data_IF_254602939838
#
_entry.id   IF_254602939838
#
_cell.length_a   1.000
_cell.length_b   1.000
_cell.length_c   1.000
_cell.angle_alpha   90.00
_cell.angle_beta   90.00
_cell.angle_gamma   90.00
#
_symmetry.space_group_name_H-M   'P 1'
#
loop_
_entity.id
_entity.type
_entity.pdbx_description
1 polymer ?
#
# COMPACT_ATOMS: atom_id res chain seq x y z
N UNK A 1 13.00 -5.94 -44.99
CA UNK A 1 12.22 -4.56 -44.35
C UNK A 1 12.19 -5.15 -42.94
N UNK A 2 13.37 -4.53 -41.98
CA UNK A 2 13.59 -5.18 -40.97
C UNK A 2 13.29 -4.09 -40.08
N UNK A 3 12.39 -4.24 -39.43
CA UNK A 3 12.66 -3.12 -37.82
C UNK A 3 11.56 -4.22 -36.94
N UNK A 4 12.28 -5.10 -36.22
CA UNK A 4 13.24 -4.97 -35.14
C UNK A 4 12.07 -4.86 -33.79
N UNK A 5 11.54 -6.03 -33.42
CA UNK A 5 10.57 -6.37 -32.12
C UNK A 5 11.79 -6.53 -31.51
N UNK A 6 12.73 -5.61 -30.77
CA UNK A 6 13.04 -5.06 -29.52
C UNK A 6 12.57 -5.22 -28.24
N UNK A 7 12.42 -6.32 -27.69
CA UNK A 7 13.39 -7.37 -27.00
C UNK A 7 13.61 -6.34 -25.41
N UNK A 8 12.67 -6.53 -25.05
CA UNK A 8 13.88 -5.87 -23.48
C UNK A 8 14.19 -4.98 -22.92
N UNK A 9 13.36 -4.66 -22.14
CA UNK A 9 13.44 -3.98 -20.77
C UNK A 9 12.50 -4.52 -19.78
N UNK A 10 12.33 -5.42 -19.43
CA UNK A 10 11.41 -5.83 -18.17
C UNK A 10 12.32 -6.18 -17.25
N UNK A 11 13.27 -5.28 -16.80
CA UNK A 11 14.58 -5.76 -15.68
C UNK A 11 13.67 -6.07 -14.45
N UNK A 12 13.49 -7.47 -14.73
CA UNK A 12 13.71 -7.98 -13.05
C UNK A 12 12.71 -7.57 -11.63
N UNK A 13 12.15 -6.40 -12.02
CA UNK A 13 11.64 -5.85 -10.95
C UNK A 13 9.97 -5.05 -10.89
N UNK A 14 9.13 -6.02 -12.10
CA UNK A 14 8.14 -5.52 -12.26
C UNK A 14 7.09 -6.63 -12.50
N UNK A 15 6.73 -7.70 -11.45
CA UNK A 15 5.88 -8.48 -11.66
C UNK A 15 4.57 -8.83 -10.64
N UNK A 16 4.44 -7.74 -10.44
CA UNK A 16 3.38 -7.51 -9.27
C UNK A 16 2.06 -6.22 -10.46
N UNK A 17 1.21 -6.93 -10.76
CA UNK A 17 -0.24 -6.60 -11.46
C UNK A 17 -0.86 -5.61 -10.23
N UNK A 18 -1.34 -4.19 -10.67
CA UNK A 18 -1.78 -3.20 -10.08
C UNK A 18 -2.54 -4.00 -8.69
N UNK A 19 -3.82 -4.90 -9.28
CA UNK A 19 -4.51 -5.40 -8.03
C UNK A 19 -3.80 -6.27 -7.03
N UNK A 20 -2.34 -6.63 -7.01
CA UNK A 20 -1.78 -7.67 -6.41
C UNK A 20 -1.20 -6.47 -5.18
N UNK A 21 -0.31 -5.40 -5.57
CA UNK A 21 0.46 -4.21 -4.93
C UNK A 21 -0.70 -4.14 -3.86
N UNK A 22 -2.51 -4.17 -4.77
CA UNK A 22 -3.25 -2.95 -3.69
C UNK A 22 -3.34 -4.21 -2.75
N UNK A 23 -3.90 -5.22 -3.09
CA UNK A 23 -3.91 -6.68 -2.02
C UNK A 23 -2.92 -7.18 -0.88
N UNK A 24 -1.38 -6.40 -1.28
CA UNK A 24 -0.17 -6.46 -0.47
C UNK A 24 -0.54 -5.26 0.87
N UNK A 25 -0.52 -4.10 0.16
CA UNK A 25 -0.90 -2.83 0.69
C UNK A 25 -1.90 -3.06 1.63
N UNK A 26 -3.27 -3.44 1.10
CA UNK A 26 -4.42 -3.79 1.80
C UNK A 26 -4.44 -4.80 3.33
N UNK A 27 -3.03 -5.71 3.19
CA UNK A 27 -2.84 -6.78 3.89
C UNK A 27 -2.40 -5.97 5.10
N UNK A 28 -1.19 -4.58 4.71
CA UNK A 28 -0.03 -4.22 5.55
C UNK A 28 -0.89 -3.65 6.16
N UNK A 29 -1.83 -2.83 5.52
CA UNK A 29 -2.63 -1.99 6.47
C UNK A 29 -3.21 -2.65 8.14
N UNK A 30 -4.37 -3.59 7.50
CA UNK A 30 -4.93 -4.38 8.30
C UNK A 30 -3.61 -4.85 9.59
N UNK A 31 -2.59 -5.05 8.62
CA UNK A 31 -1.21 -5.88 10.22
C UNK A 31 -1.08 -4.37 10.96
N UNK A 32 -1.05 -3.28 10.17
CA UNK A 32 -0.79 -2.14 11.16
C UNK A 32 -1.82 -1.83 12.31
N UNK A 33 -3.18 -1.85 11.73
CA UNK A 33 -4.47 -1.51 12.63
C UNK A 33 -4.53 -2.57 13.62
N UNK A 34 -4.22 -4.14 13.59
CA UNK A 34 -4.25 -4.79 14.45
C UNK A 34 -3.12 -4.56 15.43
N UNK A 35 -2.03 -4.34 15.16
CA UNK A 35 -0.76 -3.97 16.19
C UNK A 35 -0.93 -2.45 17.08
N UNK A 36 -1.81 -1.70 16.54
CA UNK A 36 -2.44 -0.51 16.93
C UNK A 36 -3.21 -1.15 17.86
N UNK A 37 -4.02 -1.52 17.60
CA UNK A 37 -4.77 -2.07 18.71
C UNK A 37 -3.99 -2.14 19.79
N UNK A 38 -3.53 -3.67 19.65
CA UNK A 38 -2.86 -4.36 20.47
C UNK A 38 -1.65 -3.43 21.28
N UNK A 39 -1.06 -2.39 20.93
CA UNK A 39 -0.62 -1.69 21.59
C UNK A 39 -1.43 -0.67 22.57
N UNK A 40 -2.80 -0.19 22.07
CA UNK A 40 -3.62 0.67 22.64
C UNK A 40 -4.12 -0.05 23.84
N UNK A 41 -4.83 -1.25 23.87
CA UNK A 41 -5.20 -2.41 25.25
C UNK A 41 -3.97 -2.50 26.11
N UNK A 42 -1.99 -1.69 25.82
CA UNK A 42 -1.83 -1.62 27.19
C UNK A 42 -1.66 -0.63 28.31
N UNK A 43 -1.84 -0.53 29.18
CA UNK A 43 -1.71 0.16 30.13
C UNK A 43 -0.94 1.78 30.05
N UNK A 44 0.43 1.26 29.78
CA UNK A 44 1.92 1.97 29.86
C UNK A 44 1.87 2.10 28.39
N UNK A 45 1.35 2.09 27.37
CA UNK A 45 1.67 1.98 25.98
C UNK A 45 3.01 3.22 25.99
N UNK A 46 3.40 3.37 24.77
CA UNK A 46 4.06 4.08 24.09
C UNK A 46 3.51 4.70 23.14
N UNK A 47 2.82 6.35 23.66
CA UNK A 47 1.88 7.18 23.12
C UNK A 47 2.66 7.51 21.44
N UNK A 48 3.93 7.76 21.60
CA UNK A 48 4.62 8.60 20.84
C UNK A 48 4.76 7.00 19.09
N UNK A 49 4.80 5.88 19.42
CA UNK A 49 4.88 4.63 18.78
C UNK A 49 3.39 4.59 17.87
N UNK A 50 2.49 4.88 18.97
CA UNK A 50 1.10 4.57 18.38
C UNK A 50 0.51 5.36 17.66
N UNK A 51 1.44 7.28 17.88
CA UNK A 51 0.82 8.10 16.71
C UNK A 51 1.72 8.08 15.47
N UNK A 52 3.42 7.31 15.80
CA UNK A 52 4.09 7.05 14.01
C UNK A 52 3.15 6.05 13.97
N UNK A 53 2.34 5.05 14.03
CA UNK A 53 2.04 3.75 13.66
C UNK A 53 0.86 4.17 12.76
N UNK A 54 -0.26 5.15 13.70
CA UNK A 54 -1.19 5.83 12.57
C UNK A 54 -1.05 6.65 11.55
N UNK A 55 0.30 7.64 11.30
CA UNK A 55 0.39 7.99 10.51
C UNK A 55 0.73 7.10 9.50
N UNK A 56 1.42 6.33 9.82
CA UNK A 56 2.22 5.00 8.42
C UNK A 56 0.77 4.58 8.03
N UNK A 57 -0.25 4.21 8.75
CA UNK A 57 -1.47 3.37 8.42
C UNK A 57 -2.61 5.02 7.52
N UNK A 58 -2.08 5.73 7.96
CA UNK A 58 -2.84 6.72 7.19
C UNK A 58 -1.87 7.07 5.70
N UNK A 59 -1.21 6.90 5.81
CA UNK A 59 -0.23 6.96 4.42
C UNK A 59 -0.70 6.14 3.24
N UNK A 60 -0.70 4.44 3.87
CA UNK A 60 -0.82 3.20 3.44
C UNK A 60 -2.24 2.92 3.16
N UNK A 61 -3.17 3.68 3.96
CA UNK A 61 -4.79 4.50 2.95
C UNK A 61 -5.00 5.17 1.72
N UNK A 62 -4.38 6.35 1.97
CA UNK A 62 -3.72 7.35 0.86
C UNK A 62 -2.90 6.59 -0.41
N UNK A 63 -2.47 5.55 -0.13
CA UNK A 63 -1.77 5.08 -1.15
C UNK A 63 -2.99 3.91 -2.16
N UNK A 64 -3.66 3.27 -1.00
CA UNK A 64 -4.11 2.34 -1.37
C UNK A 64 -5.41 3.17 -2.05
N UNK A 65 -6.31 4.50 -1.37
CA UNK A 65 -6.96 5.25 -2.74
C UNK A 65 -6.42 5.52 -3.89
N UNK A 66 -5.17 5.94 -4.17
CA UNK A 66 -4.73 6.30 -5.18
C UNK A 66 -4.63 5.01 -6.10
N UNK A 67 -4.36 4.11 -5.97
CA UNK A 67 -4.25 2.88 -6.58
C UNK A 67 -5.70 2.49 -7.23
N UNK A 68 -6.46 2.20 -6.28
CA UNK A 68 -8.11 2.23 -6.41
C UNK A 68 -8.69 3.16 -7.50
N UNK A 69 -7.95 4.86 -7.66
CA UNK A 69 -8.59 5.68 -8.95
C UNK A 69 -7.66 5.48 -9.94
N UNK A 70 -6.67 4.79 -9.73
CA UNK A 70 -5.92 4.69 -11.05
C UNK A 70 -6.75 3.40 -11.95
N UNK A 71 -7.69 2.61 -11.16
CA UNK A 71 -8.04 1.21 -11.39
C UNK A 71 -9.78 1.85 -12.21
N UNK A 72 -9.84 2.40 -11.40
CA UNK A 72 -11.67 2.65 -11.53
C UNK A 72 -11.45 4.12 -11.44
N UNK A 73 -11.83 4.83 -13.09
CA UNK A 73 -11.47 6.44 -12.89
C UNK A 73 -12.21 7.44 -12.79
N UNK A 74 -12.92 7.58 -11.87
CA UNK A 74 -14.55 8.24 -11.90
C UNK A 74 -14.95 7.99 -9.96
N UNK A 75 -14.27 7.92 -9.16
CA UNK A 75 -14.46 8.30 -7.91
C UNK A 75 -14.08 9.31 -6.46
N UNK A 76 -13.22 9.84 -6.78
CA UNK A 76 -13.36 11.30 -5.93
C UNK A 76 -13.05 12.69 -6.59
N UNK A 77 -14.36 12.94 -6.98
CA UNK A 77 -14.14 14.74 -7.00
C UNK A 77 -15.33 15.34 -5.52
#
# INVERSE_FOLDING_TARGET
MTDHIEQDQAAANDELSPAERLVLIEAQHRSLDQKIIELQARPWQNQLLVQRLKKEKLRLKEVIERLKGEMIPDLNA
#
